data_IF_093931544750
#
_entry.id   IF_093931544750
#
_cell.length_a   1.000
_cell.length_b   1.000
_cell.length_c   1.000
_cell.angle_alpha   90.00
_cell.angle_beta   90.00
_cell.angle_gamma   90.00
#
_symmetry.space_group_name_H-M   'P 1'
#
loop_
_entity.id
_entity.type
_entity.pdbx_description
1 polymer ?
#
# COMPACT_ATOMS: atom_id res chain seq x y z
N UNK A 1 10.92 31.35 15.69
CA UNK A 1 9.53 30.41 15.71
C UNK A 1 10.04 28.97 16.71
N UNK A 2 8.94 28.89 17.56
CA UNK A 2 8.79 27.46 18.50
C UNK A 2 9.37 26.46 17.27
N UNK A 3 10.42 25.61 18.25
CA UNK A 3 10.93 24.74 17.01
C UNK A 3 9.87 23.26 16.68
N UNK A 4 8.76 23.42 17.82
CA UNK A 4 7.56 22.55 17.52
C UNK A 4 6.56 22.98 15.80
N UNK A 5 6.76 24.34 15.96
CA UNK A 5 5.86 24.52 14.77
C UNK A 5 6.45 24.18 13.77
N UNK A 6 8.33 24.65 13.52
CA UNK A 6 9.12 24.49 12.83
C UNK A 6 8.60 22.68 12.20
N UNK A 7 8.72 22.00 13.37
CA UNK A 7 8.93 20.60 12.86
C UNK A 7 7.36 20.25 12.61
N UNK A 8 6.27 20.79 12.64
CA UNK A 8 4.57 20.75 12.22
C UNK A 8 4.68 21.12 10.66
N UNK A 9 5.07 22.20 10.56
CA UNK A 9 5.14 22.61 8.94
C UNK A 9 5.86 21.75 8.06
N UNK A 10 7.29 21.06 8.82
CA UNK A 10 7.95 20.47 7.93
C UNK A 10 7.28 18.86 7.20
N UNK A 11 6.56 18.39 8.94
CA UNK A 11 5.51 17.62 8.59
C UNK A 11 4.77 17.85 7.01
N UNK A 12 3.62 18.85 7.65
CA UNK A 12 3.10 18.78 6.84
C UNK A 12 3.40 19.17 5.58
N UNK A 13 4.41 20.09 5.32
CA UNK A 13 4.55 19.88 3.65
C UNK A 13 4.94 19.02 2.96
N UNK A 14 5.82 18.06 4.05
CA UNK A 14 6.76 16.89 3.52
C UNK A 14 5.27 15.53 2.99
N UNK A 15 4.11 15.65 4.18
CA UNK A 15 2.99 14.37 3.63
C UNK A 15 2.16 15.50 2.69
N UNK A 16 1.91 16.74 2.04
CA UNK A 16 1.06 17.24 0.95
C UNK A 16 2.12 17.13 0.16
N UNK A 17 3.49 17.25 -0.06
CA UNK A 17 4.34 16.73 -0.93
C UNK A 17 4.46 15.56 -1.96
N UNK A 18 4.15 14.40 -0.72
CA UNK A 18 3.97 12.94 -1.03
C UNK A 18 2.66 12.64 -1.62
N UNK A 19 1.60 13.61 -1.09
CA UNK A 19 0.29 13.23 -1.82
C UNK A 19 0.34 13.59 -3.24
N UNK A 20 0.45 15.07 -3.52
CA UNK A 20 0.90 15.35 -4.85
C UNK A 20 1.79 14.63 -5.59
N UNK A 21 3.00 13.72 -5.23
CA UNK A 21 3.71 12.87 -6.25
C UNK A 21 3.08 11.54 -6.44
N UNK A 22 2.14 11.16 -5.60
CA UNK A 22 1.38 9.94 -4.96
C UNK A 22 0.51 9.69 -6.32
N UNK A 23 -0.55 10.87 -6.45
CA UNK A 23 -1.79 11.35 -6.88
C UNK A 23 -1.35 11.69 -8.53
N UNK A 24 0.03 12.26 -8.83
CA UNK A 24 0.69 12.42 -10.58
C UNK A 24 0.57 11.38 -10.64
N UNK A 25 1.56 10.33 -10.24
CA UNK A 25 1.83 8.87 -10.30
C UNK A 25 0.67 8.12 -11.11
N UNK A 26 -0.64 8.09 -10.53
CA UNK A 26 -1.36 7.32 -10.45
C UNK A 26 -1.97 7.64 -11.78
N UNK A 27 -2.44 9.04 -11.79
CA UNK A 27 -3.01 9.59 -13.26
C UNK A 27 -1.99 9.34 -14.41
N UNK A 28 -0.53 9.23 -14.66
CA UNK A 28 -0.09 9.18 -15.27
C UNK A 28 -0.05 7.46 -15.91
N UNK A 29 -0.12 6.83 -14.68
CA UNK A 29 -0.13 5.35 -15.09
C UNK A 29 -1.36 5.06 -15.94
N UNK A 30 -2.78 5.36 -15.49
CA UNK A 30 -4.09 5.67 -15.88
C UNK A 30 -4.50 5.97 -17.08
N UNK A 31 -3.08 6.71 -17.25
CA UNK A 31 -3.25 7.98 -18.79
C UNK A 31 -2.51 6.93 -19.94
N UNK A 32 -1.68 5.69 -19.19
CA UNK A 32 -0.95 4.71 -20.25
C UNK A 32 0.44 5.32 -20.40
N UNK A 33 0.73 6.58 -20.01
CA UNK A 33 2.16 7.38 -20.61
C UNK A 33 3.00 6.79 -19.48
N UNK A 34 2.77 6.33 -18.50
CA UNK A 34 3.94 5.12 -17.42
C UNK A 34 3.54 4.12 -17.11
N UNK A 35 4.02 2.78 -17.72
CA UNK A 35 4.04 1.04 -17.40
C UNK A 35 4.05 1.62 -15.44
N UNK A 36 3.14 0.65 -15.47
CA UNK A 36 2.84 0.41 -13.99
C UNK A 36 4.25 -0.28 -13.25
N UNK A 37 4.86 -0.39 -12.16
CA UNK A 37 6.23 -1.06 -11.67
C UNK A 37 5.79 -2.67 -11.89
N UNK A 38 6.47 -3.81 -12.32
CA UNK A 38 6.44 -5.10 -12.70
C UNK A 38 6.66 -5.53 -11.72
N UNK A 39 5.63 -5.67 -10.38
CA UNK A 39 6.36 -6.20 -9.05
C UNK A 39 6.24 -7.87 -8.88
N UNK A 40 5.63 -8.59 -9.94
CA UNK A 40 5.46 -9.60 -10.94
C UNK A 40 6.03 -9.74 -12.11
N UNK A 41 7.23 -9.97 -12.38
CA UNK A 41 7.89 -10.50 -13.05
C UNK A 41 7.08 -11.39 -13.74
N UNK A 42 6.63 -11.31 -15.06
CA UNK A 42 5.63 -12.66 -15.63
C UNK A 42 7.05 -13.56 -16.26
N UNK A 43 7.28 -14.59 -15.53
CA UNK A 43 7.91 -15.83 -15.64
C UNK A 43 8.37 -15.35 -17.72
N UNK A 44 9.40 -15.46 -18.13
CA UNK A 44 9.28 -15.21 -19.90
C UNK A 44 8.65 -16.22 -19.71
N UNK A 45 7.06 -16.03 -20.66
CA UNK A 45 6.36 -16.81 -21.43
C UNK A 45 7.11 -16.54 -22.98
N UNK A 46 7.40 -17.95 -22.89
CA UNK A 46 7.99 -18.46 -24.64
C UNK A 46 6.82 -18.41 -24.92
N UNK A 47 6.17 -17.44 -25.79
CA UNK A 47 5.67 -17.13 -26.92
C UNK A 47 5.80 -18.76 -27.96
N UNK A 48 4.74 -19.79 -27.30
CA UNK A 48 3.92 -20.86 -27.99
C UNK A 48 3.40 -20.23 -28.97
N UNK A 49 4.37 -19.81 -30.33
CA UNK A 49 4.11 -20.06 -31.17
C UNK A 49 5.04 -21.77 -31.61
N UNK A 50 4.39 -22.54 -31.61
CA UNK A 50 4.69 -23.93 -31.50
C UNK A 50 5.73 -24.36 -30.21
N UNK A 51 4.95 -24.66 -29.45
CA UNK A 51 5.22 -25.83 -28.72
C UNK A 51 3.85 -26.88 -28.10
N UNK A 52 3.49 -27.81 -28.72
CA UNK A 52 2.49 -28.62 -28.40
C UNK A 52 3.47 -29.49 -27.77
N UNK A 53 4.06 -29.49 -26.65
CA UNK A 53 4.65 -30.33 -25.67
C UNK A 53 3.11 -30.67 -25.29
N UNK A 54 2.60 -31.75 -25.77
CA UNK A 54 1.54 -32.89 -25.34
C UNK A 54 2.49 -33.21 -23.73
N UNK A 55 1.89 -32.29 -22.71
CA UNK A 55 1.99 -32.61 -21.37
C UNK A 55 1.17 -34.17 -21.08
N UNK A 56 2.16 -35.07 -21.41
CA UNK A 56 1.44 -36.11 -20.79
C UNK A 56 1.14 -36.58 -19.93
N UNK A 57 0.21 -36.40 -19.40
CA UNK A 57 -1.40 -36.47 -18.42
C UNK A 57 -0.97 -37.52 -17.46
N UNK A 58 -0.34 -38.62 -18.00
CA UNK A 58 -0.39 -39.95 -17.52
C UNK A 58 0.38 -39.85 -16.81
N UNK A 59 1.72 -39.14 -16.32
CA UNK A 59 2.59 -39.18 -15.44
C UNK A 59 2.86 -38.46 -14.54
N UNK A 60 2.38 -38.51 -13.22
CA UNK A 60 2.33 -37.95 -11.80
C UNK A 60 3.36 -36.95 -11.80
N UNK A 61 4.05 -37.78 -11.51
CA UNK A 61 5.90 -36.91 -11.16
C UNK A 61 6.02 -36.07 -12.01
N UNK A 62 5.68 -35.63 -13.11
CA UNK A 62 5.80 -34.34 -13.92
C UNK A 62 4.81 -33.21 -13.67
N UNK A 63 3.93 -33.64 -13.39
CA UNK A 63 2.65 -32.67 -12.63
C UNK A 63 3.42 -31.97 -11.45
N UNK A 64 4.29 -32.99 -10.56
CA UNK A 64 4.12 -32.29 -9.25
C UNK A 64 5.15 -31.63 -9.50
N UNK A 65 6.19 -31.79 -10.35
CA UNK A 65 7.29 -30.86 -10.29
C UNK A 65 7.07 -29.55 -11.46
N UNK A 66 5.66 -29.94 -12.07
CA UNK A 66 5.91 -28.24 -12.64
C UNK A 66 4.64 -27.16 -11.49
N UNK A 67 4.27 -27.96 -10.75
CA UNK A 67 3.11 -27.56 -9.46
C UNK A 67 4.59 -27.14 -8.71
N UNK A 68 5.15 -27.35 -8.44
CA UNK A 68 6.48 -27.04 -7.50
C UNK A 68 7.37 -25.92 -8.13
N UNK A 69 6.95 -25.88 -8.99
CA UNK A 69 7.85 -24.92 -9.76
C UNK A 69 7.58 -23.31 -10.40
N UNK A 70 6.31 -23.59 -10.40
CA UNK A 70 4.87 -22.71 -10.60
C UNK A 70 3.30 -23.13 -10.49
N UNK A 71 3.26 -22.74 -8.66
CA UNK A 71 2.10 -23.27 -8.77
C UNK A 71 0.46 -23.24 -9.17
N UNK A 72 1.07 -21.65 -9.60
CA UNK A 72 0.28 -21.17 -10.51
C UNK A 72 -0.33 -21.79 -11.74
N UNK A 73 0.81 -22.01 -12.42
CA UNK A 73 1.02 -22.91 -14.31
C UNK A 73 0.02 -23.88 -14.48
N UNK A 74 -0.32 -24.72 -13.89
CA UNK A 74 -1.30 -25.40 -13.62
C UNK A 74 -2.96 -25.32 -13.68
N UNK A 75 -3.43 -24.08 -13.30
CA UNK A 75 -4.61 -23.31 -13.56
C UNK A 75 -4.43 -22.74 -15.04
N UNK A 76 -3.10 -22.52 -15.77
CA UNK A 76 -3.87 -22.28 -17.12
C UNK A 76 -3.48 -23.27 -17.46
N UNK A 77 -2.95 -24.28 -17.89
CA UNK A 77 -2.22 -25.70 -18.14
C UNK A 77 -3.57 -26.62 -18.41
N UNK A 78 -5.18 -26.35 -18.47
CA UNK A 78 -5.87 -27.59 -18.89
C UNK A 78 -5.84 -28.88 -18.45
N UNK A 79 -5.85 -28.73 -16.58
CA UNK A 79 -5.56 -29.87 -16.11
C UNK A 79 -7.13 -30.33 -15.52
N UNK A 80 -8.00 -30.80 -15.51
CA UNK A 80 -9.55 -31.21 -15.58
C UNK A 80 -10.48 -30.59 -14.74
N UNK A 81 -9.92 -29.47 -14.54
CA UNK A 81 -11.09 -28.42 -14.56
C UNK A 81 -11.71 -27.13 -15.62
N UNK A 82 -12.59 -27.20 -16.79
CA UNK A 82 -12.68 -26.81 -17.89
C UNK A 82 -13.40 -25.66 -17.54
N UNK A 83 -12.02 -24.51 -17.33
CA UNK A 83 -12.51 -23.22 -17.54
C UNK A 83 -11.76 -22.88 -19.04
N UNK A 84 -12.80 -22.11 -19.86
CA UNK A 84 -12.06 -22.13 -21.26
C UNK A 84 -10.96 -21.20 -21.51
N UNK A 85 -10.18 -20.79 -22.40
CA UNK A 85 -9.46 -19.82 -22.65
C UNK A 85 -9.71 -18.50 -23.19
N UNK A 86 -10.61 -17.97 -21.71
CA UNK A 86 -11.26 -16.54 -21.97
C UNK A 86 -10.05 -15.49 -21.63
N UNK A 87 -8.81 -15.54 -20.84
CA UNK A 87 -8.13 -14.70 -20.18
C UNK A 87 -6.68 -15.30 -20.65
N UNK A 88 -5.91 -14.33 -21.29
CA UNK A 88 -4.62 -14.83 -21.40
C UNK A 88 -3.55 -13.85 -20.18
N UNK A 89 -2.44 -15.57 -20.10
CA UNK A 89 -1.74 -15.07 -18.60
C UNK A 89 -1.27 -13.78 -18.89
N UNK A 90 -0.80 -13.63 -19.85
CA UNK A 90 -0.29 -12.04 -20.28
C UNK A 90 -1.08 -11.17 -19.07
N UNK A 91 -2.34 -10.95 -20.00
CA UNK A 91 -3.45 -9.96 -19.14
C UNK A 91 -4.23 -10.23 -18.08
N UNK A 92 -3.66 -11.37 -17.18
CA UNK A 92 -3.97 -11.16 -15.49
C UNK A 92 -2.74 -10.97 -15.02
N UNK A 93 -1.12 -11.44 -15.96
CA UNK A 93 -0.03 -10.60 -15.08
C UNK A 93 0.13 -8.63 -15.01
N UNK A 94 -0.56 -8.34 -16.09
CA UNK A 94 -0.42 -6.89 -16.34
C UNK A 94 -1.62 -6.34 -15.37
N UNK A 95 -2.64 -6.53 -15.22
CA UNK A 95 -3.87 -6.82 -14.36
C UNK A 95 -3.37 -6.78 -13.10
N UNK A 96 -2.70 -7.91 -12.55
CA UNK A 96 -2.05 -8.07 -11.27
C UNK A 96 -0.98 -6.78 -10.63
N UNK A 97 -0.25 -6.88 -11.91
CA UNK A 97 1.14 -5.83 -11.68
C UNK A 97 0.39 -4.05 -11.22
N UNK A 98 -1.12 -3.74 -12.14
CA UNK A 98 -2.04 -2.44 -12.09
C UNK A 98 -2.06 -2.94 -10.81
N UNK A 99 -2.89 -3.53 -10.09
CA UNK A 99 -3.52 -3.45 -9.01
C UNK A 99 -2.90 -3.29 -7.73
N UNK A 100 -1.34 -4.57 -7.56
CA UNK A 100 -0.33 -3.51 -6.60
C UNK A 100 0.22 -2.75 -6.71
N UNK A 101 0.02 -1.79 -8.19
CA UNK A 101 1.01 -0.79 -7.78
C UNK A 101 0.09 0.50 -7.51
N UNK A 102 -1.19 0.01 -7.98
CA UNK A 102 -2.34 1.53 -6.98
C UNK A 102 -2.48 1.10 -5.91
N UNK A 103 -2.18 -0.76 -5.13
CA UNK A 103 -2.28 -0.37 -4.09
C UNK A 103 -1.22 0.12 -3.12
N UNK A 104 0.06 0.16 -3.57
CA UNK A 104 1.26 0.30 -3.10
C UNK A 104 0.83 2.03 -2.89
N UNK A 105 0.59 2.41 -4.17
CA UNK A 105 0.34 4.29 -4.25
C UNK A 105 -0.65 4.16 -3.42
N UNK A 106 -2.12 3.48 -2.83
CA UNK A 106 -3.00 4.19 -1.85
C UNK A 106 -2.13 3.95 -0.54
N UNK A 107 -1.68 3.47 -0.54
CA UNK A 107 -0.62 2.99 1.12
C UNK A 107 0.33 4.16 1.41
N UNK A 108 0.91 4.70 -0.03
CA UNK A 108 1.94 5.81 0.11
C UNK A 108 0.90 7.28 0.26
N UNK A 109 -0.14 7.06 -0.35
CA UNK A 109 -1.34 8.40 -0.32
C UNK A 109 -1.80 8.70 1.18
N UNK A 110 -2.06 7.30 1.81
CA UNK A 110 -2.80 7.03 3.30
C UNK A 110 -0.99 7.84 4.21
N UNK A 111 -0.40 7.50 3.90
CA UNK A 111 0.88 7.73 4.62
C UNK A 111 1.44 9.24 4.64
N UNK A 112 1.19 9.60 3.61
CA UNK A 112 1.17 11.48 2.96
C UNK A 112 0.16 11.88 4.29
N UNK A 113 -1.09 11.42 4.49
CA UNK A 113 -2.00 11.93 5.24
C UNK A 113 -1.96 12.33 6.42
N UNK A 114 -1.64 10.55 6.99
CA UNK A 114 -1.19 10.44 8.12
C UNK A 114 -0.09 11.31 8.69
N UNK A 115 0.99 11.73 7.76
CA UNK A 115 2.58 12.62 8.18
C UNK A 115 1.61 14.04 7.77
N UNK A 116 0.70 14.62 7.31
CA UNK A 116 0.41 15.65 7.06
C UNK A 116 -0.49 15.90 8.72
N UNK A 117 -2.20 15.17 8.76
CA UNK A 117 -2.63 15.02 10.24
C UNK A 117 -1.68 15.14 11.28
N UNK A 118 -0.15 14.48 11.45
CA UNK A 118 0.26 14.91 12.51
C UNK A 118 0.83 16.19 12.91
N UNK A 119 1.44 16.72 11.30
CA UNK A 119 1.88 17.96 11.23
C UNK A 119 0.99 18.75 11.43
N UNK A 120 -0.24 18.97 10.83
CA UNK A 120 -1.70 19.70 11.68
C UNK A 120 -1.88 19.81 13.03
N UNK A 121 -1.71 18.83 13.42
CA UNK A 121 -1.56 18.38 15.10
C UNK A 121 -0.41 19.05 15.95
N UNK A 122 0.51 19.15 15.51
CA UNK A 122 1.50 19.69 16.39
C UNK A 122 1.63 21.38 16.07
N UNK A 123 1.07 21.96 15.05
CA UNK A 123 0.75 23.40 15.19
C UNK A 123 0.00 23.59 15.89
N UNK A 124 -1.22 23.12 16.33
CA UNK A 124 -2.04 23.20 17.04
C UNK A 124 -1.68 23.57 18.43
N UNK A 125 -1.60 24.13 19.50
CA UNK A 125 -1.22 24.25 20.83
C UNK A 125 -2.10 23.51 22.10
N UNK A 126 -1.81 22.62 22.19
CA UNK A 126 -2.28 21.70 23.03
C UNK A 126 -2.95 22.88 24.36
N UNK A 127 -4.03 23.20 24.72
CA UNK A 127 -4.90 23.79 25.53
C UNK A 127 -4.79 22.68 26.76
N UNK A 128 -3.83 22.89 27.80
CA UNK A 128 -4.54 21.83 28.99
C UNK A 128 -5.30 23.54 30.14
N UNK A 129 -6.11 22.89 29.78
CA UNK A 129 -7.81 23.66 30.71
C UNK A 129 -7.35 22.52 32.66
N UNK A 130 -6.30 23.63 33.30
CA UNK A 130 -6.33 23.28 34.16
C UNK A 130 -7.24 23.58 35.00
N UNK A 131 -8.61 22.26 35.60
CA UNK A 131 -9.32 22.99 36.35
C UNK A 131 -9.17 23.36 37.89
N UNK A 132 -9.47 25.17 37.63
CA UNK A 132 -8.71 25.91 38.83
C UNK A 132 -9.66 25.84 39.76
N UNK A 133 -10.47 24.56 40.09
CA UNK A 133 -11.22 24.01 41.27
C UNK A 133 -10.61 23.55 42.01
N UNK A 134 -9.79 22.46 41.76
CA UNK A 134 -8.89 21.00 42.39
C UNK A 134 -7.75 22.30 43.03
N UNK A 135 -6.92 22.98 42.01
CA UNK A 135 -6.00 23.96 42.86
C UNK A 135 -6.45 24.88 44.28
N UNK A 136 -7.76 25.07 43.71
CA UNK A 136 -8.48 26.20 44.89
C UNK A 136 -9.17 25.52 46.18
N UNK A 137 -9.41 24.15 46.26
CA UNK A 137 -9.39 23.59 47.40
C UNK A 137 -7.92 23.09 48.05
N UNK A 138 -7.44 23.05 47.48
CA UNK A 138 -5.83 22.78 47.77
C UNK A 138 -5.26 23.71 48.67
N UNK A 139 -5.30 25.20 47.94
CA UNK A 139 -4.76 26.52 48.76
C UNK A 139 -5.71 26.20 50.23
N UNK A 140 -6.83 26.78 50.11
CA UNK A 140 -8.24 26.76 51.09
C UNK A 140 -7.42 25.69 52.08
N UNK A 141 -7.62 24.44 51.92
CA UNK A 141 -7.19 23.07 52.74
C UNK A 141 -5.77 24.01 53.58
N UNK A 142 -4.66 24.59 52.72
CA UNK A 142 -3.54 25.00 53.35
C UNK A 142 -3.18 25.88 54.72
N UNK A 143 -4.29 27.11 53.98
CA UNK A 143 -4.55 28.57 55.06
C UNK A 143 -5.26 28.08 56.01
N UNK A 144 -6.26 26.76 56.46
CA UNK A 144 -6.60 26.47 57.46
C UNK A 144 -5.78 25.31 58.32
N UNK A 145 -4.57 25.21 58.28
CA UNK A 145 -4.01 24.24 59.01
C UNK A 145 -2.83 25.30 59.90
N UNK A 146 -2.88 26.38 59.63
CA UNK A 146 -1.80 27.49 60.06
C UNK A 146 -2.68 28.59 60.71
N UNK A 147 -3.62 28.37 61.27
CA UNK A 147 -4.26 29.42 62.61
C UNK A 147 -4.72 28.59 64.00
#
# INVERSE_FOLDING_TARGET
MSTEKIVGYSLLGVGILLMIIASFQIILVFTGKATPIQVMKSAPQKNNQNTTKNVDTTNPDELLKQAQQDPFSLLGSGGGLGMPDIIDPKTINDMLNLTVYYFIMQFVLGLGYKLASLGVQMVRPLKISVEKSAISHLIKDGESNTS
#
